data_IF_422237221552
#
_entry.id   IF_422237221552
#
_cell.length_a   1.000
_cell.length_b   1.000
_cell.length_c   1.000
_cell.angle_alpha   90.00
_cell.angle_beta   90.00
_cell.angle_gamma   90.00
#
_symmetry.space_group_name_H-M   'P 1'
#
loop_
_entity.id
_entity.type
_entity.pdbx_description
1 polymer ?
#
# COMPACT_ATOMS: atom_id res chain seq x y z
N UNK A 1 7.41 -30.55 9.14
CA UNK A 1 8.57 -29.19 8.38
C UNK A 1 9.61 -29.59 8.86
N UNK A 2 10.22 -29.15 10.70
CA UNK A 2 11.55 -29.93 11.00
C UNK A 2 11.50 -31.63 10.75
N UNK A 3 10.91 -32.27 11.16
CA UNK A 3 10.53 -33.52 10.94
C UNK A 3 11.05 -34.39 9.28
N UNK A 4 11.39 -33.57 8.64
CA UNK A 4 11.69 -33.30 6.67
C UNK A 4 13.35 -33.07 6.29
N UNK A 5 13.82 -32.03 7.31
CA UNK A 5 14.74 -31.50 6.66
C UNK A 5 14.26 -30.92 6.02
N UNK A 6 13.72 -30.04 5.35
CA UNK A 6 13.09 -28.99 4.96
C UNK A 6 13.22 -27.40 5.85
N UNK A 7 14.07 -26.92 4.43
CA UNK A 7 13.97 -25.51 4.84
C UNK A 7 12.48 -24.48 4.63
N UNK A 8 12.31 -24.67 6.02
CA UNK A 8 10.72 -23.13 5.46
C UNK A 8 11.09 -22.00 4.71
N UNK A 9 10.71 -21.78 3.76
CA UNK A 9 10.96 -20.75 2.59
C UNK A 9 9.91 -19.68 2.27
N UNK A 10 8.70 -19.80 3.18
CA UNK A 10 7.89 -19.16 2.89
C UNK A 10 6.47 -19.59 3.92
N UNK A 11 5.88 -18.57 4.54
CA UNK A 11 4.77 -18.14 5.29
C UNK A 11 3.73 -17.99 4.51
N UNK A 12 2.18 -18.35 3.89
CA UNK A 12 0.74 -18.00 3.97
C UNK A 12 0.17 -17.94 4.83
N UNK A 13 -0.32 -16.55 5.39
CA UNK A 13 -1.59 -16.51 6.56
C UNK A 13 -2.38 -16.25 5.78
N UNK A 14 -3.50 -17.02 5.32
CA UNK A 14 -4.75 -17.12 5.39
C UNK A 14 -5.58 -16.44 6.42
N UNK A 15 -6.59 -15.20 5.88
CA UNK A 15 -6.97 -14.78 7.30
C UNK A 15 -8.58 -14.70 6.54
N UNK A 16 -8.95 -15.35 7.81
CA UNK A 16 -10.36 -15.89 7.46
C UNK A 16 -11.52 -14.31 7.28
N UNK A 17 -12.33 -14.53 6.14
CA UNK A 17 -13.30 -13.49 5.73
C UNK A 17 -13.51 -12.10 5.90
N UNK A 18 -13.47 -11.52 7.24
CA UNK A 18 -13.60 -9.95 6.73
C UNK A 18 -12.56 -9.69 7.82
N UNK A 19 -10.96 -9.94 8.30
CA UNK A 19 -10.36 -9.66 8.48
C UNK A 19 -9.46 -8.54 8.30
N UNK A 20 -9.04 -7.81 9.27
CA UNK A 20 -8.34 -6.92 9.01
C UNK A 20 -6.37 -7.20 8.82
N UNK A 21 -5.80 -6.76 7.89
CA UNK A 21 -4.23 -7.34 7.68
C UNK A 21 -3.41 -6.67 8.95
N UNK A 22 -3.67 -5.34 9.42
CA UNK A 22 -2.88 -4.38 10.28
C UNK A 22 -2.85 -5.25 11.81
N UNK A 23 -3.21 -6.08 12.45
CA UNK A 23 -3.32 -6.83 14.10
C UNK A 23 -2.26 -7.72 13.14
N UNK A 24 -2.24 -8.54 12.45
CA UNK A 24 -1.06 -9.40 12.09
C UNK A 24 -0.03 -8.70 11.70
N UNK A 25 -0.27 -7.70 11.10
CA UNK A 25 1.36 -7.09 10.57
C UNK A 25 2.21 -6.64 11.91
N UNK A 26 1.19 -5.86 12.99
CA UNK A 26 1.63 -5.21 14.01
C UNK A 26 2.73 -6.80 14.79
N UNK A 27 1.59 -7.92 14.81
CA UNK A 27 2.26 -8.36 15.93
C UNK A 27 3.76 -9.12 15.40
N UNK A 28 3.79 -9.15 13.76
CA UNK A 28 5.02 -9.65 13.02
C UNK A 28 6.38 -8.82 13.25
N UNK A 29 5.90 -7.26 13.24
CA UNK A 29 6.93 -6.41 12.89
C UNK A 29 7.33 -5.92 14.24
N UNK A 30 6.66 -6.12 15.32
CA UNK A 30 6.61 -5.68 16.79
C UNK A 30 7.19 -6.73 17.69
N UNK A 31 7.05 -7.67 16.92
CA UNK A 31 7.68 -9.03 18.12
C UNK A 31 9.14 -9.09 17.41
N UNK A 32 10.19 -9.08 18.28
CA UNK A 32 11.43 -8.91 18.29
C UNK A 32 12.10 -10.47 17.64
N UNK A 33 11.59 -11.09 18.34
CA UNK A 33 11.79 -13.08 17.44
C UNK A 33 11.20 -12.88 16.01
N UNK A 34 9.73 -12.64 15.68
CA UNK A 34 9.69 -12.72 14.04
C UNK A 34 10.22 -11.53 13.82
N UNK A 35 10.62 -10.82 13.95
CA UNK A 35 11.61 -10.00 13.23
C UNK A 35 12.78 -10.11 12.41
N UNK A 36 13.41 -10.84 13.36
CA UNK A 36 14.58 -11.13 12.78
C UNK A 36 14.33 -12.61 12.10
N UNK A 37 13.63 -13.37 12.12
CA UNK A 37 13.53 -14.49 11.33
C UNK A 37 12.03 -14.67 10.01
N UNK A 38 11.45 -13.45 10.10
CA UNK A 38 10.55 -12.84 9.13
C UNK A 38 10.46 -11.64 8.79
N UNK A 39 10.23 -11.72 7.42
CA UNK A 39 10.07 -10.30 6.83
C UNK A 39 8.42 -10.77 5.76
N UNK A 40 7.95 -9.66 6.04
CA UNK A 40 6.96 -9.24 5.73
C UNK A 40 7.09 -9.38 3.84
N UNK A 41 6.80 -10.16 3.58
CA UNK A 41 6.31 -9.62 1.63
C UNK A 41 5.17 -9.08 1.27
N UNK A 42 4.49 -9.37 1.32
CA UNK A 42 2.77 -8.55 0.79
C UNK A 42 1.73 -8.86 1.28
N UNK A 43 0.72 -8.01 0.93
CA UNK A 43 -0.53 -7.85 1.47
C UNK A 43 -1.30 -8.42 0.34
N UNK A 44 -2.01 -9.51 -0.02
CA UNK A 44 -2.48 -9.61 -1.16
C UNK A 44 -4.19 -10.38 -1.14
N UNK A 45 -4.90 -9.54 -1.97
CA UNK A 45 -6.76 -9.78 -1.70
C UNK A 45 -7.11 -10.74 -2.50
N UNK A 46 -7.87 -11.64 -2.63
CA UNK A 46 -7.92 -12.18 -3.62
C UNK A 46 -9.76 -12.40 -3.63
N UNK A 47 -10.00 -11.42 -4.73
CA UNK A 47 -11.55 -10.65 -5.51
C UNK A 47 -12.00 -12.06 -6.32
N UNK A 48 -12.82 -12.28 -5.83
CA UNK A 48 -14.01 -13.16 -6.82
C UNK A 48 -14.29 -12.15 -8.23
N UNK A 49 -14.02 -12.55 -9.00
CA UNK A 49 -14.47 -11.76 -10.29
C UNK A 49 -15.95 -11.73 -10.76
N UNK A 50 -16.49 -13.16 -10.46
CA UNK A 50 -18.10 -13.37 -10.75
C UNK A 50 -19.10 -12.19 -9.86
N UNK A 51 -18.66 -12.71 -8.09
CA UNK A 51 -19.73 -11.96 -7.51
C UNK A 51 -19.52 -10.65 -6.97
N UNK A 52 -18.07 -9.88 -7.44
CA UNK A 52 -17.43 -8.52 -7.01
C UNK A 52 -18.58 -7.52 -7.32
N UNK A 53 -19.28 -7.44 -7.81
CA UNK A 53 -20.18 -6.45 -8.20
C UNK A 53 -20.86 -6.31 -6.51
N UNK A 54 -21.66 -7.67 -5.91
CA UNK A 54 -22.17 -7.24 -4.94
C UNK A 54 -21.12 -7.46 -3.78
N UNK A 55 -19.85 -7.97 -3.77
CA UNK A 55 -18.96 -8.00 -2.63
C UNK A 55 -18.81 -6.61 -3.04
N UNK A 56 -18.45 -5.54 -3.53
CA UNK A 56 -17.90 -4.27 -3.49
C UNK A 56 -18.85 -3.27 -3.28
N UNK A 57 -20.14 -3.66 -2.56
CA UNK A 57 -20.91 -2.64 -2.49
C UNK A 57 -20.87 -2.80 -0.62
N UNK A 58 -19.93 -3.75 0.43
CA UNK A 58 -19.66 -3.85 1.25
C UNK A 58 -18.48 -3.06 1.55
N UNK A 59 -18.26 -2.01 2.85
CA UNK A 59 -17.11 -1.37 2.93
C UNK A 59 -15.78 -2.13 3.25
N UNK A 60 -16.11 -3.32 3.94
CA UNK A 60 -14.80 -4.32 4.63
C UNK A 60 -14.72 -4.86 3.28
N UNK A 61 -14.84 -5.22 2.37
CA UNK A 61 -14.39 -5.87 0.90
C UNK A 61 -13.80 -4.79 0.32
N UNK A 62 -14.23 -3.47 0.38
CA UNK A 62 -13.29 -2.31 -0.11
C UNK A 62 -11.82 -2.06 0.44
N UNK A 63 -12.00 -2.26 1.96
CA UNK A 63 -10.82 -2.01 2.74
C UNK A 63 -9.62 -3.48 2.53
N UNK A 64 -10.50 -4.12 2.73
CA UNK A 64 -9.92 -5.34 2.05
C UNK A 64 -8.23 -5.18 0.56
N UNK A 65 -9.41 -4.41 -0.54
CA UNK A 65 -8.60 -4.22 -1.60
C UNK A 65 -7.44 -2.62 -1.26
N UNK A 66 -7.68 -2.11 -0.28
CA UNK A 66 -7.06 -0.89 0.18
C UNK A 66 -5.73 -1.32 0.73
N UNK A 67 -6.08 -2.29 1.80
CA UNK A 67 -4.95 -3.07 2.48
C UNK A 67 -4.04 -3.36 1.69
N UNK A 68 -4.50 -4.22 0.50
CA UNK A 68 -3.46 -4.99 -0.05
C UNK A 68 -2.21 -3.90 -1.08
N UNK A 69 -1.19 -4.90 -1.12
CA UNK A 69 -0.03 -4.99 -1.86
C UNK A 69 -0.88 -5.30 -3.57
N UNK A 70 -1.39 -6.28 -3.68
CA UNK A 70 -1.64 -6.80 -4.76
C UNK A 70 -3.08 -7.52 -4.77
N UNK A 71 -3.74 -7.45 -5.97
CA UNK A 71 -5.39 -7.76 -6.22
C UNK A 71 -5.38 -9.10 -6.97
N UNK A 72 -5.57 -10.61 -6.25
CA UNK A 72 -5.68 -11.90 -6.91
C UNK A 72 -7.30 -11.94 -7.67
N UNK A 73 -7.48 -11.79 -8.79
CA UNK A 73 -8.80 -12.13 -9.24
C UNK A 73 -8.67 -13.52 -9.41
N UNK A 74 -10.32 -14.01 -9.13
CA UNK A 74 -10.50 -15.47 -8.98
C UNK A 74 -11.79 -15.44 -10.05
N UNK A 75 -12.03 -16.88 -10.26
CA UNK A 75 -12.82 -17.23 -11.48
C UNK A 75 -13.30 -16.39 -12.24
N UNK A 76 -12.00 -16.12 -13.03
CA UNK A 76 -12.24 -15.01 -13.84
C UNK A 76 -12.92 -15.54 -15.38
N UNK A 77 -12.55 -17.11 -15.15
CA UNK A 77 -12.93 -18.27 -15.89
C UNK A 77 -14.82 -18.38 -15.70
N UNK A 78 -15.02 -17.96 -15.22
CA UNK A 78 -16.79 -17.85 -14.89
C UNK A 78 -17.34 -16.86 -15.02
N UNK A 79 -16.43 -15.35 -15.44
CA UNK A 79 -17.09 -14.40 -15.91
C UNK A 79 -16.68 -14.37 -17.37
N UNK A 80 -18.11 -14.48 -17.98
CA UNK A 80 -18.23 -14.42 -19.54
C UNK A 80 -18.15 -13.05 -20.37
N UNK A 81 -18.54 -11.91 -19.41
CA UNK A 81 -18.86 -10.83 -19.84
C UNK A 81 -16.89 -10.15 -19.36
N UNK A 82 -16.40 -9.78 -20.47
CA UNK A 82 -15.20 -9.32 -21.04
C UNK A 82 -15.35 -7.91 -20.41
N UNK A 83 -16.44 -7.38 -20.40
CA UNK A 83 -16.95 -5.93 -20.11
C UNK A 83 -16.82 -5.37 -18.44
N UNK A 84 -17.29 -6.77 -17.85
CA UNK A 84 -17.73 -7.02 -16.27
C UNK A 84 -16.09 -7.03 -15.94
N UNK A 85 -15.50 -7.75 -16.35
CA UNK A 85 -13.45 -8.03 -16.02
C UNK A 85 -13.82 -6.63 -16.25
N UNK A 86 -13.56 -5.91 -17.34
CA UNK A 86 -12.19 -4.55 -17.29
C UNK A 86 -13.42 -3.34 -16.10
N UNK A 87 -14.15 -3.35 -16.17
CA UNK A 87 -15.48 -2.25 -14.81
C UNK A 87 -14.58 -3.23 -13.41
N UNK A 88 -14.22 -4.12 -13.47
CA UNK A 88 -13.69 -4.59 -12.29
C UNK A 88 -12.63 -3.73 -11.69
N UNK A 89 -11.48 -4.34 -12.97
CA UNK A 89 -10.09 -4.03 -12.63
C UNK A 89 -10.35 -2.30 -12.64
N UNK A 90 -10.34 -1.43 -13.05
CA UNK A 90 -11.17 0.14 -13.22
C UNK A 90 -11.51 0.50 -12.06
N UNK A 91 -12.48 -0.37 -11.29
CA UNK A 91 -13.02 -0.38 -9.84
C UNK A 91 -11.49 -0.40 -9.14
N UNK A 92 -11.08 -1.49 -8.95
CA UNK A 92 -10.05 -2.02 -8.10
C UNK A 92 -8.91 -0.82 -8.18
N UNK A 93 -8.78 -0.06 -9.11
CA UNK A 93 -8.17 0.84 -8.85
C UNK A 93 -8.25 1.90 -8.79
N UNK A 94 -9.54 2.69 -8.80
CA UNK A 94 -9.80 3.34 -8.46
C UNK A 94 -10.21 3.29 -6.37
N UNK A 95 -9.90 2.11 -6.26
CA UNK A 95 -9.79 1.79 -4.24
C UNK A 95 -8.69 1.78 -4.58
N UNK A 96 -7.81 1.49 -4.96
CA UNK A 96 -6.29 1.21 -4.47
C UNK A 96 -5.42 1.31 -5.70
N UNK A 97 -4.77 2.43 -5.90
CA UNK A 97 -3.88 3.06 -7.54
C UNK A 97 -2.47 2.51 -7.43
N UNK A 98 -2.51 1.68 -6.51
CA UNK A 98 -1.04 1.40 -5.62
C UNK A 98 -0.87 -0.33 -6.14
N UNK A 99 -2.14 -0.98 -6.18
CA UNK A 99 -1.99 -2.29 -5.90
C UNK A 99 -1.86 -2.51 -7.53
N UNK A 100 -0.93 -3.93 -7.67
CA UNK A 100 -0.77 -4.41 -8.46
C UNK A 100 -2.30 -6.00 -8.96
N UNK A 101 -2.72 -5.78 -10.22
CA UNK A 101 -4.18 -6.94 -10.52
C UNK A 101 -3.69 -8.31 -11.30
N UNK A 102 -3.85 -9.26 -10.51
CA UNK A 102 -3.26 -10.47 -11.40
C UNK A 102 -4.52 -11.51 -11.38
N UNK A 103 -4.86 -12.09 -12.64
CA UNK A 103 -5.44 -13.13 -12.94
C UNK A 103 -5.20 -14.44 -12.40
N UNK A 104 -5.83 -14.88 -11.43
CA UNK A 104 -5.48 -16.42 -11.02
C UNK A 104 -5.13 -17.38 -12.28
N UNK A 105 -6.05 -17.31 -13.34
CA UNK A 105 -5.60 -18.04 -14.15
C UNK A 105 -4.10 -17.86 -15.15
N UNK A 106 -3.95 -16.88 -15.19
CA UNK A 106 -2.50 -17.39 -15.60
C UNK A 106 -1.34 -16.32 -15.01
N UNK A 107 -1.31 -16.70 -14.10
CA UNK A 107 -0.47 -16.45 -12.82
C UNK A 107 1.13 -17.13 -12.75
N UNK A 108 1.82 -16.89 -12.49
CA UNK A 108 2.93 -17.61 -12.34
C UNK A 108 3.03 -17.42 -10.92
N UNK A 109 3.12 -18.42 -10.33
CA UNK A 109 3.32 -18.61 -8.58
C UNK A 109 4.88 -18.28 -7.88
N UNK A 110 5.70 -18.87 -8.97
CA UNK A 110 7.26 -18.50 -8.56
C UNK A 110 7.71 -16.73 -8.78
N UNK A 111 7.17 -16.33 -9.67
CA UNK A 111 7.22 -14.54 -10.02
C UNK A 111 6.39 -13.76 -9.05
N UNK A 112 5.05 -14.60 -9.06
CA UNK A 112 3.94 -13.68 -7.84
C UNK A 112 5.02 -13.69 -6.77
N UNK A 113 5.42 -14.51 -6.17
CA UNK A 113 6.00 -14.85 -4.74
C UNK A 113 7.24 -14.27 -4.97
N UNK A 114 7.90 -14.55 -6.05
CA UNK A 114 8.71 -13.36 -5.61
C UNK A 114 9.77 -11.98 -5.95
N UNK A 115 8.65 -11.32 -6.06
CA UNK A 115 8.50 -9.99 -5.90
C UNK A 115 8.65 -9.40 -4.39
N UNK A 116 10.03 -8.84 -4.03
CA UNK A 116 9.90 -8.06 -3.35
C UNK A 116 9.24 -6.69 -3.97
N UNK A 117 8.21 -6.59 -2.53
CA UNK A 117 7.40 -4.98 -3.01
C UNK A 117 8.16 -3.81 -3.33
N UNK A 118 8.66 -4.22 -4.90
CA UNK A 118 9.48 -2.57 -5.32
C UNK A 118 8.17 -1.55 -5.51
N UNK A 119 8.55 -0.94 -4.72
CA UNK A 119 7.95 0.65 -4.76
C UNK A 119 8.89 0.90 -6.45
N UNK A 120 9.12 0.40 -7.34
CA UNK A 120 10.08 0.72 -8.51
C UNK A 120 9.05 1.69 -9.17
N UNK A 121 7.70 1.24 -9.77
CA UNK A 121 7.03 1.92 -10.62
C UNK A 121 5.67 2.98 -10.22
N UNK A 122 6.06 3.52 -9.13
CA UNK A 122 5.12 4.47 -8.46
C UNK A 122 5.18 5.77 -8.98
N UNK A 123 4.65 5.49 -10.50
CA UNK A 123 3.61 6.79 -10.76
C UNK A 123 1.79 6.30 -10.82
N UNK A 124 1.31 6.51 -9.77
CA UNK A 124 -0.22 6.13 -9.98
C UNK A 124 -0.70 7.08 -10.97
N UNK A 125 -1.00 6.75 -12.51
CA UNK A 125 -1.72 7.11 -13.07
C UNK A 125 -3.21 7.80 -12.68
N UNK A 126 -3.19 9.14 -11.78
CA UNK A 126 -4.52 8.86 -11.23
C UNK A 126 -5.88 9.20 -12.01
N UNK A 127 -6.46 8.37 -12.12
CA UNK A 127 -7.64 8.97 -13.20
C UNK A 127 -8.35 10.10 -12.31
N UNK A 128 -8.68 10.55 -13.43
CA UNK A 128 -9.26 12.72 -12.65
C UNK A 128 -10.15 12.21 -11.88
N UNK A 129 -10.65 12.66 -10.79
CA UNK A 129 -11.65 12.06 -9.66
C UNK A 129 -12.09 10.90 -9.35
N UNK A 130 -10.46 9.82 -8.86
CA UNK A 130 -10.90 8.58 -7.81
C UNK A 130 -11.67 8.57 -6.61
N UNK A 131 -12.84 9.79 -6.83
CA UNK A 131 -13.72 9.51 -5.52
C UNK A 131 -14.54 8.53 -5.35
N UNK A 132 -13.81 7.26 -4.79
CA UNK A 132 -14.66 6.07 -4.23
C UNK A 132 -15.63 6.30 -2.79
N UNK A 133 -17.17 5.39 -3.01
CA UNK A 133 -17.99 6.18 -2.27
C UNK A 133 -17.11 5.70 -0.82
N UNK A 134 -17.04 6.51 0.39
CA UNK A 134 -16.18 6.26 1.60
C UNK A 134 -14.50 6.63 2.03
N UNK A 135 -13.74 6.57 0.53
CA UNK A 135 -12.51 6.61 0.41
C UNK A 135 -11.86 7.84 -0.40
N UNK A 136 -10.80 8.37 0.48
CA UNK A 136 -10.05 9.55 -0.55
C UNK A 136 -8.56 8.86 -0.66
N UNK A 137 -8.35 8.96 -1.84
CA UNK A 137 -6.95 8.99 -2.43
C UNK A 137 -6.45 10.22 -2.20
N UNK A 138 -4.97 10.12 -1.92
CA UNK A 138 -4.12 11.48 -2.03
C UNK A 138 -2.76 11.19 -2.88
N UNK A 139 -2.45 11.77 -3.92
CA UNK A 139 -0.85 11.45 -4.06
C UNK A 139 -0.57 13.10 -3.69
N UNK A 140 1.00 12.95 -3.08
CA UNK A 140 1.95 13.95 -3.13
C UNK A 140 2.94 13.55 -3.92
N UNK A 141 3.44 14.68 -4.38
CA UNK A 141 4.63 14.48 -5.00
C UNK A 141 5.59 15.66 -4.77
N UNK A 142 6.73 15.56 -4.26
CA UNK A 142 8.03 16.49 -3.68
C UNK A 142 9.30 16.57 -4.83
N UNK A 143 9.74 17.90 -5.12
CA UNK A 143 10.66 17.81 -5.78
C UNK A 143 11.99 18.38 -4.66
N UNK A 144 13.21 17.53 -4.96
CA UNK A 144 14.02 17.84 -4.12
C UNK A 144 14.23 16.37 -3.53
N UNK A 145 15.59 16.71 -2.76
CA UNK A 145 15.84 15.81 -1.45
C UNK A 145 15.17 16.45 -0.16
N UNK A 146 14.67 15.48 0.29
CA UNK A 146 14.30 15.33 1.89
C UNK A 146 15.06 14.51 2.92
N UNK A 147 14.55 15.35 4.09
CA UNK A 147 16.01 15.21 5.50
C UNK A 147 14.85 13.99 5.99
N UNK A 148 15.60 12.86 6.04
CA UNK A 148 14.55 11.59 6.54
C UNK A 148 14.15 11.52 7.54
N UNK A 149 14.88 12.34 8.60
CA UNK A 149 14.64 12.09 10.33
C UNK A 149 13.03 13.19 10.64
N UNK A 150 13.14 13.89 9.58
CA UNK A 150 12.01 15.37 9.72
C UNK A 150 10.82 14.73 9.21
N UNK A 151 11.12 13.89 8.02
CA UNK A 151 9.56 13.07 7.41
C UNK A 151 9.13 12.30 8.54
N UNK A 152 10.18 11.09 8.95
CA UNK A 152 9.88 10.35 10.06
C UNK A 152 8.89 10.51 10.43
N UNK A 153 9.80 11.60 11.58
CA UNK A 153 8.96 12.11 12.59
C UNK A 153 7.55 13.39 12.30
N UNK A 154 7.38 13.73 11.44
CA UNK A 154 6.06 14.48 10.75
C UNK A 154 5.28 13.13 10.42
N UNK A 155 5.57 11.86 9.64
CA UNK A 155 4.45 10.85 9.15
C UNK A 155 4.38 9.97 10.73
N UNK A 156 4.94 9.83 12.10
CA UNK A 156 4.62 9.58 13.27
C UNK A 156 3.87 10.41 13.87
N UNK A 157 3.82 11.46 13.91
CA UNK A 157 2.51 12.25 14.14
C UNK A 157 1.58 12.44 13.05
N UNK A 158 1.68 12.19 12.28
CA UNK A 158 0.15 12.01 11.44
C UNK A 158 -0.14 10.66 11.63
N UNK A 159 0.27 9.67 11.62
CA UNK A 159 -0.14 8.45 12.08
C UNK A 159 -1.15 7.97 13.70
N UNK A 160 -0.12 9.22 14.81
CA UNK A 160 -0.66 9.39 15.76
C UNK A 160 -2.02 9.87 15.74
N UNK A 161 -2.20 10.76 15.44
CA UNK A 161 -3.32 11.76 15.00
C UNK A 161 -4.87 11.14 14.13
N UNK A 162 -3.77 10.07 13.19
CA UNK A 162 -5.22 9.88 12.19
C UNK A 162 -4.56 8.64 11.19
N UNK A 163 -4.05 7.35 12.51
CA UNK A 163 -3.57 6.33 12.28
C UNK A 163 -5.09 5.18 11.57
N UNK A 164 -6.27 5.69 12.17
CA UNK A 164 -7.52 4.59 11.97
C UNK A 164 -8.30 5.11 10.71
N UNK A 165 -7.68 6.09 10.61
CA UNK A 165 -8.42 6.94 9.12
C UNK A 165 -7.47 6.88 7.98
N UNK A 166 -6.11 6.61 7.89
CA UNK A 166 -5.24 6.14 6.95
C UNK A 166 -5.39 5.02 6.82
N UNK A 167 -5.93 4.10 6.04
CA UNK A 167 -5.53 3.12 5.71
C UNK A 167 -4.42 2.09 4.67
N UNK A 168 -3.86 3.15 3.57
CA UNK A 168 -2.93 2.88 3.29
C UNK A 168 -1.75 4.03 2.92
N UNK A 169 -0.47 3.82 2.65
CA UNK A 169 0.68 4.63 2.56
C UNK A 169 1.86 3.54 1.60
N UNK A 170 2.17 4.40 1.35
CA UNK A 170 3.22 3.65 -0.21
C UNK A 170 3.95 4.62 -0.69
N UNK A 171 4.90 4.99 -0.86
CA UNK A 171 6.06 5.57 -1.57
C UNK A 171 7.51 5.24 -1.25
N UNK A 172 7.92 6.76 -2.27
CA UNK A 172 9.13 6.77 -2.14
C UNK A 172 10.03 8.05 -2.06
N UNK A 173 10.47 8.49 -1.08
CA UNK A 173 11.22 9.26 -0.47
C UNK A 173 12.41 9.43 -1.15
N UNK A 174 13.10 10.48 -1.84
CA UNK A 174 14.75 11.33 -2.11
C UNK A 174 15.23 12.03 -1.14
N UNK A 175 16.45 11.59 -0.55
CA UNK A 175 17.04 11.51 0.67
C UNK A 175 18.65 12.44 0.55
N UNK A 176 18.38 12.62 -1.00
CA UNK A 176 19.89 13.80 -1.52
C UNK A 176 20.72 12.62 -1.13
N UNK A 177 20.65 10.97 -1.87
CA UNK A 177 21.95 10.05 -1.94
C UNK A 177 21.36 9.52 -3.30
N UNK A 178 22.26 8.64 -3.48
CA UNK A 178 22.26 7.55 -4.62
C UNK A 178 20.92 6.53 -4.13
N UNK A 179 20.50 6.60 -3.32
CA UNK A 179 19.07 5.28 -2.95
C UNK A 179 18.27 7.13 -2.32
N UNK A 180 17.10 5.64 -2.82
CA UNK A 180 15.54 6.66 -2.74
C UNK A 180 15.30 5.35 -1.11
N UNK A 181 14.51 5.77 -0.27
CA UNK A 181 13.33 5.40 0.68
C UNK A 181 11.84 5.05 0.38
N UNK A 182 12.20 3.60 0.05
CA UNK A 182 10.55 3.17 -0.08
C UNK A 182 9.95 2.59 1.09
N UNK A 183 8.71 3.51 1.20
CA UNK A 183 7.80 3.51 2.31
C UNK A 183 6.79 2.57 2.00
N UNK A 184 5.50 1.92 3.13
CA UNK A 184 4.76 0.70 2.66
C UNK A 184 4.27 0.94 4.14
N UNK A 185 2.83 0.93 4.38
CA UNK A 185 2.21 1.18 5.51
C UNK A 185 0.76 0.41 5.69
N UNK A 186 0.06 -0.35 6.55
CA UNK A 186 -1.33 -0.58 6.41
C UNK A 186 -1.95 -0.09 7.43
N UNK A 187 -2.96 1.19 7.62
CA UNK A 187 -3.40 1.48 8.47
C UNK A 187 -2.16 2.28 9.04
N UNK A 188 -2.11 2.66 10.66
CA UNK A 188 -0.97 2.73 11.63
C UNK A 188 0.33 2.21 11.36
N UNK A 189 0.35 0.85 10.75
CA UNK A 189 1.42 -0.30 10.86
C UNK A 189 2.46 0.23 9.99
N UNK A 190 3.57 0.86 10.10
CA UNK A 190 4.64 0.92 9.08
C UNK A 190 5.84 -0.46 8.71
N UNK A 191 5.79 -0.90 7.72
CA UNK A 191 6.92 -1.40 7.91
C UNK A 191 8.41 -0.84 7.75
N UNK A 192 9.41 -1.68 7.97
CA UNK A 192 10.74 -1.25 8.05
C UNK A 192 11.32 -0.40 6.62
N UNK A 193 11.38 0.53 6.93
CA UNK A 193 12.02 1.63 5.38
C UNK A 193 12.68 1.09 4.69
N UNK A 194 12.82 0.53 3.03
CA UNK A 194 14.00 0.31 2.60
C UNK A 194 14.38 0.88 1.43
N UNK A 195 15.87 0.79 1.42
CA UNK A 195 16.51 1.65 0.32
C UNK A 195 16.75 0.99 -0.97
N UNK A 196 16.47 1.85 -2.21
CA UNK A 196 16.45 1.51 -3.33
C UNK A 196 17.40 1.84 -4.26
N UNK A 197 17.78 1.58 -5.07
CA UNK A 197 18.89 2.00 -6.46
C UNK A 197 17.62 2.99 -6.78
N UNK A 198 18.42 4.46 -6.47
CA UNK A 198 18.08 6.08 -7.56
C UNK A 198 17.77 5.44 -8.90
N UNK A 199 16.83 5.55 -9.29
CA UNK A 199 16.07 5.86 -11.06
C UNK A 199 15.41 6.68 -11.16
N UNK A 200 15.07 7.70 -10.31
CA UNK A 200 14.26 9.14 -10.63
C UNK A 200 14.77 10.13 -9.19
N UNK A 201 14.44 11.04 -9.41
CA UNK A 201 14.29 12.15 -8.47
C UNK A 201 12.90 12.51 -7.91
N UNK A 202 13.20 13.19 -6.69
CA UNK A 202 12.21 13.56 -5.91
C UNK A 202 11.76 12.54 -5.49
N UNK A 203 10.11 12.86 -4.53
CA UNK A 203 9.44 11.60 -3.87
C UNK A 203 8.16 11.25 -4.41
N UNK A 204 7.50 10.96 -4.27
CA UNK A 204 6.41 9.97 -4.51
C UNK A 204 5.64 9.58 -3.40
N UNK A 205 4.56 10.24 -2.69
CA UNK A 205 3.50 9.22 -1.61
C UNK A 205 2.29 9.73 -1.79
N UNK A 206 1.29 8.09 -1.74
CA UNK A 206 -0.07 7.63 -1.62
C UNK A 206 -0.50 7.68 -0.42
N UNK A 207 -1.58 8.14 0.00
CA UNK A 207 -2.16 8.27 0.68
C UNK A 207 -3.75 7.46 0.59
N UNK A 208 -4.26 6.37 0.86
CA UNK A 208 -5.45 5.98 1.21
C UNK A 208 -6.24 6.30 2.18
N UNK A 209 -7.26 6.82 2.36
CA UNK A 209 -8.01 7.50 3.52
C UNK A 209 -9.41 7.12 3.24
N UNK A 210 -9.83 7.35 4.78
CA UNK A 210 -11.19 6.73 5.26
C UNK A 210 -11.59 8.17 6.38
N UNK A 211 -12.77 8.95 5.50
CA UNK A 211 -13.77 9.66 6.25
C UNK A 211 -12.62 10.81 6.82
N UNK A 212 -11.36 11.20 5.84
CA UNK A 212 -10.10 12.11 5.99
C UNK A 212 -10.38 13.02 4.98
N UNK A 213 -10.39 14.16 4.67
CA UNK A 213 -10.15 14.98 3.79
C UNK A 213 -8.78 14.97 3.28
N UNK A 214 -8.04 14.83 2.15
CA UNK A 214 -6.88 15.68 1.86
C UNK A 214 -6.23 16.43 2.26
N UNK A 215 -7.37 17.95 2.69
CA UNK A 215 -6.69 18.83 3.09
C UNK A 215 -5.76 19.14 4.18
N UNK A 216 -6.45 17.86 5.57
CA UNK A 216 -6.03 17.92 6.75
C UNK A 216 -4.16 16.78 7.08
N UNK A 217 -4.14 16.06 5.64
CA UNK A 217 -2.78 15.69 5.33
C UNK A 217 -1.86 16.90 4.75
N UNK A 218 -2.18 17.66 3.78
CA UNK A 218 -1.42 18.76 3.37
C UNK A 218 -1.47 20.08 4.25
N UNK A 219 -2.36 20.25 4.76
CA UNK A 219 -2.02 21.06 6.36
C UNK A 219 -1.12 21.09 7.18
N UNK A 220 -1.09 19.02 8.05
CA UNK A 220 -0.39 19.48 8.40
C UNK A 220 0.89 19.12 7.96
N UNK A 221 1.32 18.74 7.14
CA UNK A 221 2.63 18.77 6.35
C UNK A 221 3.39 20.78 6.11
N UNK A 222 2.19 21.24 5.34
CA UNK A 222 2.67 22.27 5.81
C UNK A 222 3.33 23.17 6.70
N UNK A 223 2.25 22.74 7.84
CA UNK A 223 2.51 23.21 9.06
C UNK A 223 4.09 22.61 9.85
N UNK A 224 4.32 21.38 9.74
CA UNK A 224 5.26 21.05 9.52
C UNK A 224 6.34 21.53 9.41
N UNK A 225 6.52 21.96 8.01
CA UNK A 225 7.69 22.33 7.26
C UNK A 225 7.39 23.95 8.08
N UNK A 226 6.73 24.94 8.09
CA UNK A 226 6.73 25.92 8.77
C UNK A 226 7.44 26.71 10.07
N UNK A 227 7.26 24.96 10.32
CA UNK A 227 7.40 24.85 12.24
C UNK A 227 8.87 24.66 11.99
N UNK A 228 9.14 23.81 11.17
CA UNK A 228 11.11 23.29 11.11
C UNK A 228 12.40 24.49 9.96
N UNK A 229 11.23 24.98 8.64
CA UNK A 229 12.22 25.85 8.22
C UNK A 229 12.84 24.45 6.86
N UNK A 230 12.43 23.36 6.55
CA UNK A 230 13.42 22.43 6.10
C UNK A 230 12.93 22.39 4.66
N UNK A 231 14.20 22.54 3.75
CA UNK A 231 13.94 22.59 2.09
C UNK A 231 13.11 21.00 1.72
N UNK A 232 12.69 21.19 0.69
CA UNK A 232 12.21 19.93 -0.21
C UNK A 232 10.86 19.22 0.45
N UNK A 233 10.34 20.28 0.98
CA UNK A 233 8.65 19.96 1.57
C UNK A 233 7.90 20.58 0.54
N UNK A 234 8.34 21.17 -0.74
CA UNK A 234 7.43 21.38 -1.40
C UNK A 234 5.90 21.37 -2.29
N UNK A 235 4.71 21.55 -1.74
CA UNK A 235 3.83 20.44 -2.58
C UNK A 235 2.94 21.86 -3.65
N UNK A 236 2.94 20.86 -4.42
CA UNK A 236 2.52 22.01 -6.00
C UNK A 236 1.11 22.86 -5.32
#
# INVERSE_FOLDING_TARGET
>A
YEWRGEILKRIIIETTGLANPAPILWTILSDVFLGVHFEIQSVVACVDALNAKTHLTNNEAKEQIVFADSVLLTKTDLQNDSRALIKLKERIQALNPSAEIFDKKNIDYESFFSRNNRARNFMPRMPKDSHSQGFETLSINFEGAMEWSAFGIWLSLLLHQYGTQILRIKGIIDIGSDLLVSINGVMHVIYPPKHILKDQNGSNLVFIMRHLEREKILNSLKGFKDFLGIKGFETP
#
